data_IF_758039012517
#
_entry.id   IF_758039012517
#
_cell.length_a   1.000
_cell.length_b   1.000
_cell.length_c   1.000
_cell.angle_alpha   90.00
_cell.angle_beta   90.00
_cell.angle_gamma   90.00
#
_symmetry.space_group_name_H-M   'P 1'
#
loop_
_entity.id
_entity.type
_entity.pdbx_description
1 polymer ?
#
# COMPACT_ATOMS: atom_id res chain seq x y z
N UNK A 1 20.75 -15.32 -23.58
CA UNK A 1 20.18 -13.83 -23.59
C UNK A 1 20.76 -12.90 -22.39
N UNK A 2 20.48 -13.18 -21.03
CA UNK A 2 20.60 -12.12 -20.11
C UNK A 2 22.05 -12.76 -19.46
N UNK A 3 22.69 -13.92 -19.74
CA UNK A 3 24.42 -13.99 -19.46
C UNK A 3 25.06 -13.06 -19.48
N UNK A 4 25.34 -11.97 -20.72
CA UNK A 4 25.89 -10.64 -20.68
C UNK A 4 26.15 -9.88 -19.28
N UNK A 5 24.41 -9.77 -18.83
CA UNK A 5 23.89 -8.97 -17.58
C UNK A 5 24.32 -9.42 -16.02
N UNK A 6 24.01 -11.05 -16.37
CA UNK A 6 24.40 -11.41 -15.43
C UNK A 6 26.68 -11.15 -15.10
N UNK A 7 27.22 -11.41 -16.12
CA UNK A 7 28.36 -10.88 -16.16
C UNK A 7 28.74 -9.90 -15.11
N UNK A 8 27.82 -8.84 -16.19
CA UNK A 8 28.55 -7.62 -15.67
C UNK A 8 27.74 -7.39 -13.95
N UNK A 9 26.79 -7.65 -13.81
CA UNK A 9 26.27 -7.58 -12.16
C UNK A 9 27.74 -8.06 -11.44
N UNK A 10 28.33 -9.65 -11.53
CA UNK A 10 29.19 -9.85 -10.79
C UNK A 10 30.55 -9.28 -10.33
N UNK A 11 30.42 -8.79 -11.78
CA UNK A 11 32.20 -7.81 -12.03
C UNK A 11 31.84 -6.24 -11.67
N UNK A 12 30.59 -5.59 -11.80
CA UNK A 12 30.63 -4.40 -11.55
C UNK A 12 29.58 -4.08 -10.46
N UNK A 13 29.04 -4.97 -10.08
CA UNK A 13 28.27 -4.55 -8.85
C UNK A 13 27.06 -3.01 -8.38
N UNK A 14 27.29 -2.91 -9.57
CA UNK A 14 26.55 -1.69 -9.98
C UNK A 14 25.34 -1.66 -9.55
N UNK A 15 24.09 -2.24 -9.79
CA UNK A 15 22.60 -2.60 -9.50
C UNK A 15 22.43 -1.91 -7.95
N UNK A 16 23.61 -1.94 -7.03
CA UNK A 16 23.46 -1.61 -5.21
C UNK A 16 23.63 0.00 -5.74
N UNK A 17 24.22 0.66 -6.17
CA UNK A 17 24.55 2.11 -5.91
C UNK A 17 23.29 2.90 -6.66
N UNK A 18 23.02 2.34 -7.75
CA UNK A 18 22.02 2.68 -8.60
C UNK A 18 20.63 2.83 -7.91
N UNK A 19 20.26 1.65 -7.57
CA UNK A 19 18.81 1.57 -6.74
C UNK A 19 18.76 2.44 -5.67
N UNK A 20 20.23 2.29 -4.77
CA UNK A 20 20.01 2.81 -3.34
C UNK A 20 20.15 4.55 -3.70
N UNK A 21 20.51 5.18 -4.69
CA UNK A 21 20.55 6.51 -4.95
C UNK A 21 19.64 6.55 -5.59
N UNK A 22 18.80 5.91 -6.04
CA UNK A 22 16.94 6.33 -6.98
C UNK A 22 16.37 6.13 -5.73
N UNK A 23 16.24 5.12 -4.64
CA UNK A 23 15.47 5.30 -3.81
C UNK A 23 15.28 6.39 -2.74
N UNK A 24 16.92 7.11 -2.59
CA UNK A 24 16.80 7.98 -1.63
C UNK A 24 16.91 9.10 -2.32
N UNK A 25 16.42 9.06 -3.38
CA UNK A 25 15.52 10.61 -4.02
C UNK A 25 13.84 10.17 -4.24
N UNK A 26 13.41 8.94 -4.45
CA UNK A 26 11.65 9.17 -4.02
C UNK A 26 11.59 9.00 -2.80
N UNK A 27 12.06 8.77 -1.95
CA UNK A 27 11.72 9.00 -0.21
C UNK A 27 11.99 10.57 0.27
N UNK A 28 12.58 11.19 -0.43
CA UNK A 28 13.07 12.45 -0.58
C UNK A 28 11.95 13.42 -1.15
N UNK A 29 11.26 12.48 -2.16
CA UNK A 29 9.81 13.11 -2.82
C UNK A 29 8.76 12.97 -1.92
N UNK A 30 8.82 12.21 -0.70
CA UNK A 30 7.39 11.66 0.01
C UNK A 30 7.24 9.98 -0.19
N UNK A 31 7.50 9.49 -1.53
CA UNK A 31 7.44 7.72 -1.81
C UNK A 31 7.94 6.75 -0.68
N UNK A 32 6.90 6.29 -0.42
CA UNK A 32 7.95 4.92 0.31
C UNK A 32 7.92 3.83 -0.21
N UNK A 33 8.95 3.24 -0.63
CA UNK A 33 9.80 2.09 -1.04
C UNK A 33 11.03 1.70 -0.79
N UNK A 34 11.33 0.43 -0.32
CA UNK A 34 12.32 -0.10 -0.62
C UNK A 34 12.83 -1.20 -0.59
N UNK A 35 13.33 -1.82 -1.90
CA UNK A 35 13.68 -2.93 -2.13
C UNK A 35 15.40 -2.96 -1.77
N UNK A 36 15.71 -3.52 -0.99
CA UNK A 36 17.54 -3.48 -0.47
C UNK A 36 17.94 -4.69 -1.37
N UNK A 37 18.98 -3.13 -2.20
CA UNK A 37 19.83 -4.08 -3.11
C UNK A 37 20.81 -4.76 -2.32
N UNK A 38 21.77 -5.63 -2.96
CA UNK A 38 23.10 -6.01 -2.58
C UNK A 38 24.26 -6.16 -3.72
N UNK A 39 24.96 -6.43 -2.92
CA UNK A 39 26.40 -5.79 -3.97
C UNK A 39 26.37 -7.02 -5.35
N UNK A 40 25.90 -8.27 -4.67
CA UNK A 40 25.62 -8.97 -6.10
C UNK A 40 23.96 -9.26 -5.82
N UNK A 41 23.47 -9.18 -6.44
CA UNK A 41 22.13 -9.56 -7.02
C UNK A 41 21.46 -10.88 -7.80
N UNK A 42 22.45 -11.84 -8.14
CA UNK A 42 22.06 -13.38 -8.00
C UNK A 42 22.25 -14.56 -7.35
N UNK A 43 21.77 -15.12 -7.46
CA UNK A 43 21.54 -16.50 -6.14
C UNK A 43 22.10 -17.61 -7.53
N UNK A 44 22.90 -18.09 -6.88
CA UNK A 44 23.58 -19.74 -7.33
C UNK A 44 22.57 -21.18 -7.13
N UNK A 45 22.30 -21.82 -8.19
CA UNK A 45 21.34 -22.76 -8.17
C UNK A 45 21.64 -23.78 -8.15
N UNK A 46 21.42 -25.06 -7.71
CA UNK A 46 21.54 -26.58 -8.19
C UNK A 46 20.25 -27.16 -7.62
N UNK A 47 20.55 -28.49 -8.10
CA UNK A 47 19.26 -29.13 -7.31
C UNK A 47 18.79 -29.45 -6.22
N UNK A 48 17.83 -28.46 -5.77
CA UNK A 48 17.20 -28.19 -4.10
C UNK A 48 17.91 -26.81 -3.46
N UNK A 49 19.08 -26.26 -4.48
CA UNK A 49 19.59 -25.37 -3.73
C UNK A 49 19.09 -24.06 -4.70
N UNK A 50 18.86 -22.72 -3.64
CA UNK A 50 18.91 -21.40 -4.30
C UNK A 50 19.30 -20.59 -3.34
N UNK A 51 21.11 -20.31 -3.02
CA UNK A 51 21.66 -19.81 -2.57
C UNK A 51 22.63 -18.34 -3.03
N UNK A 52 22.57 -17.27 -2.03
CA UNK A 52 23.17 -16.35 -2.35
C UNK A 52 24.60 -16.49 -2.83
N UNK A 53 24.96 -15.67 -3.62
CA UNK A 53 26.40 -15.43 -3.90
C UNK A 53 27.07 -14.32 -2.66
N UNK A 54 28.01 -14.04 -2.22
CA UNK A 54 28.54 -13.09 -1.48
C UNK A 54 30.24 -13.18 -1.93
N UNK A 55 30.71 -11.61 -1.71
CA UNK A 55 32.13 -11.89 -2.27
C UNK A 55 32.75 -11.09 -1.14
N UNK A 56 33.98 -12.51 -0.51
CA UNK A 56 34.75 -12.20 0.57
C UNK A 56 35.74 -12.34 0.27
N UNK A 57 37.14 -11.70 0.84
CA UNK A 57 38.67 -11.98 0.63
C UNK A 57 38.92 -12.39 -1.17
N UNK A 58 38.37 -11.91 -1.71
CA UNK A 58 38.59 -11.41 -3.12
C UNK A 58 38.04 -13.22 -3.89
N UNK A 59 37.27 -14.07 -3.30
CA UNK A 59 36.49 -14.95 -3.78
C UNK A 59 34.60 -14.95 -3.41
N UNK A 60 34.14 -15.56 -4.36
CA UNK A 60 32.82 -15.63 -4.59
C UNK A 60 32.17 -17.02 -3.96
N UNK A 61 31.82 -16.63 -2.76
CA UNK A 61 31.22 -18.04 -1.97
C UNK A 61 29.63 -17.72 -1.98
N UNK A 62 29.52 -18.89 -2.10
CA UNK A 62 27.67 -19.53 -2.20
C UNK A 62 27.33 -19.91 -0.82
N UNK A 63 26.27 -19.04 -0.30
CA UNK A 63 26.17 -19.33 1.14
C UNK A 63 25.87 -20.64 1.49
N UNK A 64 25.64 -20.88 2.56
CA UNK A 64 25.35 -22.52 2.71
C UNK A 64 25.70 -23.54 2.48
N UNK A 65 27.17 -23.18 1.57
CA UNK A 65 27.24 -24.16 1.13
C UNK A 65 29.04 -24.32 0.77
N UNK A 66 30.03 -25.23 0.41
CA UNK A 66 31.13 -25.75 0.31
C UNK A 66 31.81 -24.84 -1.04
N UNK A 67 30.83 -23.97 -1.84
CA UNK A 67 31.15 -23.75 -3.67
C UNK A 67 31.82 -22.06 -2.85
N UNK A 68 32.81 -21.93 -3.56
CA UNK A 68 33.78 -21.19 -3.59
C UNK A 68 34.36 -20.60 -4.89
N UNK A 69 34.27 -19.45 -5.52
CA UNK A 69 34.82 -19.39 -6.47
C UNK A 69 35.81 -17.86 -6.87
N UNK A 70 37.32 -18.78 -7.50
CA UNK A 70 37.99 -17.44 -8.16
C UNK A 70 37.25 -16.71 -9.11
N UNK A 71 37.00 -15.49 -8.97
CA UNK A 71 36.87 -14.52 -10.48
C UNK A 71 36.66 -15.00 -11.55
N UNK A 72 37.77 -15.75 -12.30
CA UNK A 72 37.68 -16.47 -13.72
C UNK A 72 37.12 -17.64 -13.28
N UNK A 73 37.19 -18.24 -12.04
CA UNK A 73 36.14 -19.86 -12.06
C UNK A 73 34.61 -19.55 -12.20
N UNK A 74 33.94 -18.19 -11.41
CA UNK A 74 33.00 -18.28 -11.19
C UNK A 74 31.88 -17.47 -12.77
N UNK A 75 33.38 -16.65 -13.64
CA UNK A 75 33.01 -16.35 -15.01
C UNK A 75 32.97 -17.71 -15.60
N UNK A 76 33.62 -18.86 -15.63
CA UNK A 76 33.45 -20.29 -16.23
C UNK A 76 32.65 -20.80 -15.96
N UNK A 77 32.12 -21.00 -14.45
CA UNK A 77 30.66 -21.47 -14.52
C UNK A 77 29.35 -20.70 -15.28
N UNK A 78 29.54 -19.28 -14.87
CA UNK A 78 28.48 -18.59 -15.73
C UNK A 78 27.91 -19.35 -16.88
N UNK A 79 29.81 -19.34 -17.85
CA UNK A 79 29.25 -19.08 -18.91
C UNK A 79 29.34 -20.80 -19.78
N UNK A 80 29.13 -21.32 -18.76
CA UNK A 80 29.05 -23.26 -18.95
C UNK A 80 27.81 -23.46 -18.22
N UNK A 81 27.43 -22.98 -17.50
CA UNK A 81 26.24 -23.29 -16.63
C UNK A 81 24.98 -21.87 -16.58
N UNK A 82 24.89 -21.35 -17.50
CA UNK A 82 24.29 -20.14 -16.73
C UNK A 82 22.78 -20.16 -16.54
N UNK A 83 22.34 -21.27 -16.54
CA UNK A 83 21.06 -22.26 -16.19
C UNK A 83 21.09 -21.81 -14.31
N UNK A 84 22.24 -22.04 -13.63
CA UNK A 84 22.77 -22.30 -12.63
C UNK A 84 22.38 -20.72 -11.82
N UNK A 85 22.20 -19.60 -12.24
CA UNK A 85 22.17 -18.42 -12.12
C UNK A 85 20.50 -17.77 -11.96
N UNK A 86 20.21 -17.50 -10.97
CA UNK A 86 18.93 -16.38 -11.22
C UNK A 86 18.62 -15.11 -10.71
N UNK A 87 18.25 -14.32 -11.09
CA UNK A 87 18.45 -12.70 -10.72
C UNK A 87 17.11 -13.11 -8.95
N UNK A 88 17.15 -11.79 -8.40
CA UNK A 88 16.74 -11.77 -6.86
C UNK A 88 15.38 -10.52 -7.57
N UNK A 89 15.03 -9.80 -6.90
CA UNK A 89 14.06 -8.88 -6.64
C UNK A 89 14.71 -7.66 -7.65
N UNK A 90 15.87 -7.52 -7.61
CA UNK A 90 17.13 -5.84 -8.17
C UNK A 90 17.04 -6.86 -9.42
N UNK A 91 17.46 -7.84 -10.35
CA UNK A 91 18.00 -8.14 -11.43
C UNK A 91 16.87 -8.59 -12.04
N UNK A 92 15.41 -9.26 -11.47
CA UNK A 92 14.18 -9.51 -11.88
C UNK A 92 13.51 -9.18 -12.98
N UNK A 93 13.70 -8.10 -13.12
CA UNK A 93 13.01 -6.49 -14.22
C UNK A 93 13.70 -6.35 -15.24
N UNK A 94 15.25 -6.46 -15.15
CA UNK A 94 15.86 -6.64 -16.33
C UNK A 94 16.28 -7.99 -16.89
N UNK A 95 16.42 -9.21 -16.27
CA UNK A 95 15.86 -10.14 -17.06
C UNK A 95 14.71 -10.28 -17.56
N UNK A 96 13.72 -10.04 -17.05
CA UNK A 96 12.36 -10.40 -17.94
C UNK A 96 12.35 -9.17 -18.83
N UNK A 97 12.98 -8.01 -18.78
CA UNK A 97 12.86 -7.13 -20.70
C UNK A 97 14.31 -7.55 -21.55
N UNK A 98 15.01 -8.84 -21.11
CA UNK A 98 15.85 -9.12 -21.55
C UNK A 98 15.10 -10.34 -22.58
N UNK A 99 14.05 -11.29 -21.67
CA UNK A 99 13.52 -12.24 -22.09
C UNK A 99 12.57 -11.99 -23.14
N UNK A 100 11.83 -11.20 -22.84
CA UNK A 100 10.49 -10.76 -23.47
C UNK A 100 10.60 -9.44 -24.08
N UNK A 101 9.95 -9.34 -24.96
CA UNK A 101 9.56 -7.58 -25.91
C UNK A 101 8.49 -7.47 -24.97
N UNK A 102 8.96 -6.29 -24.15
CA UNK A 102 7.82 -5.59 -23.54
C UNK A 102 7.75 -4.37 -23.72
N UNK A 103 6.38 -3.59 -23.90
CA UNK A 103 6.38 -2.53 -24.25
C UNK A 103 5.43 -2.30 -22.64
N UNK A 104 5.09 -2.95 -21.89
CA UNK A 104 4.44 -2.13 -20.87
C UNK A 104 4.67 -3.18 -19.66
N UNK A 105 5.19 -2.79 -18.62
CA UNK A 105 5.11 -4.18 -17.44
C UNK A 105 3.48 -3.43 -16.56
N UNK A 106 2.68 -4.16 -16.37
CA UNK A 106 1.61 -3.98 -16.10
C UNK A 106 1.55 -4.69 -14.43
N UNK A 107 1.32 -4.11 -13.29
CA UNK A 107 1.73 -4.58 -11.64
C UNK A 107 0.52 -3.73 -11.03
N UNK A 108 0.87 -4.23 -9.71
CA UNK A 108 -0.10 -3.65 -8.35
C UNK A 108 1.05 -2.17 -8.11
N UNK A 109 0.43 -1.19 -7.25
CA UNK A 109 1.04 -0.57 -6.53
C UNK A 109 2.48 -0.37 -5.88
N UNK A 110 2.56 -1.52 -5.17
CA UNK A 110 3.68 -1.75 -4.71
C UNK A 110 4.98 -1.94 -5.85
N UNK A 111 4.68 -2.62 -6.87
CA UNK A 111 5.12 -3.20 -7.57
C UNK A 111 6.02 -2.46 -8.79
N UNK A 112 4.58 -1.54 -8.76
CA UNK A 112 4.73 0.03 -9.81
C UNK A 112 6.33 0.90 -8.80
N UNK A 113 6.00 0.62 -7.78
CA UNK A 113 6.84 1.62 -7.02
C UNK A 113 8.44 1.23 -6.90
N UNK A 114 8.62 -0.34 -6.64
CA UNK A 114 9.97 -0.72 -6.82
C UNK A 114 10.26 -0.53 -8.29
N UNK A 115 9.25 -0.63 -9.64
CA UNK A 115 10.05 -0.63 -11.09
C UNK A 115 10.46 1.27 -11.07
N UNK A 116 10.59 2.48 -10.30
CA UNK A 116 10.64 3.48 -10.22
C UNK A 116 11.85 3.52 -9.98
N UNK A 117 12.48 2.71 -8.82
CA UNK A 117 13.51 2.17 -8.52
C UNK A 117 14.84 2.00 -8.89
N UNK A 118 14.01 1.81 -10.36
CA UNK A 118 15.40 0.93 -11.33
C UNK A 118 15.70 1.50 -12.21
N UNK A 119 15.16 2.86 -12.49
CA UNK A 119 14.76 3.43 -14.02
C UNK A 119 17.11 3.71 -14.57
N UNK A 120 17.84 4.09 -13.16
CA UNK A 120 19.37 4.74 -14.00
C UNK A 120 19.49 2.38 -13.92
N UNK A 121 19.12 1.96 -13.23
CA UNK A 121 19.79 0.75 -13.40
C UNK A 121 19.30 -0.03 -15.06
N UNK A 122 18.09 0.28 -15.26
CA UNK A 122 17.59 -0.21 -16.89
C UNK A 122 19.06 0.63 -17.99
N UNK A 123 18.87 2.02 -17.97
CA UNK A 123 19.80 2.88 -18.64
C UNK A 123 21.08 2.29 -18.27
N UNK A 124 21.75 2.09 -17.69
CA UNK A 124 23.05 1.49 -17.34
C UNK A 124 23.68 0.03 -17.79
N UNK A 125 22.16 -0.50 -17.67
CA UNK A 125 22.47 -1.66 -18.76
C UNK A 125 22.04 -1.87 -19.96
N UNK A 126 21.42 -0.22 -20.45
CA UNK A 126 21.49 -0.49 -21.82
C UNK A 126 19.99 -0.67 -22.34
N UNK A 127 18.91 -0.98 -21.29
CA UNK A 127 17.96 -1.86 -21.46
C UNK A 127 16.72 -0.69 -21.56
N UNK A 128 15.55 -0.99 -22.66
CA UNK A 128 14.33 -0.42 -22.46
C UNK A 128 13.97 -0.36 -21.27
N UNK A 129 13.48 0.95 -20.80
CA UNK A 129 12.49 1.00 -19.39
C UNK A 129 10.85 1.05 -20.05
N UNK A 130 10.43 -0.41 -19.30
CA UNK A 130 8.91 -0.33 -20.04
C UNK A 130 8.06 0.54 -19.70
N UNK A 131 6.70 1.09 -20.12
CA UNK A 131 5.46 1.74 -19.55
C UNK A 131 5.46 0.83 -18.62
N UNK A 132 4.83 1.94 -17.34
CA UNK A 132 4.42 1.10 -16.24
C UNK A 132 2.66 1.12 -16.11
N UNK A 133 2.41 0.03 -15.89
CA UNK A 133 1.17 0.39 -16.33
C UNK A 133 0.68 -0.33 -14.63
N UNK A 134 -0.20 0.49 -13.91
CA UNK A 134 -1.31 0.09 -12.28
C UNK A 134 -2.06 -0.68 -13.67
N UNK A 135 -1.94 -2.13 -12.91
CA UNK A 135 -3.21 -3.21 -13.23
C UNK A 135 -4.80 -2.76 -12.55
N UNK A 136 -5.64 -3.01 -12.86
CA UNK A 136 -7.15 -2.49 -12.30
C UNK A 136 -7.03 -3.08 -10.70
N UNK A 137 -7.83 -2.67 -10.37
CA UNK A 137 -8.07 -3.13 -8.83
C UNK A 137 -9.63 -2.99 -8.65
N UNK A 138 -10.14 -4.48 -8.23
CA UNK A 138 -11.71 -4.55 -8.08
C UNK A 138 -12.37 -5.05 -6.91
N UNK A 139 -13.46 -4.23 -6.42
CA UNK A 139 -14.28 -4.68 -5.36
C UNK A 139 -15.56 -5.48 -6.14
N UNK A 140 -15.59 -7.11 -5.73
CA UNK A 140 -17.00 -7.52 -5.90
C UNK A 140 -17.77 -7.82 -5.13
N UNK A 141 -19.32 -7.65 -5.42
CA UNK A 141 -20.20 -7.49 -4.13
C UNK A 141 -21.11 -8.13 -4.71
N UNK A 142 -21.14 -9.04 -4.13
CA UNK A 142 -22.47 -10.15 -4.03
C UNK A 142 -23.73 -9.44 -4.25
N UNK A 143 -24.47 -10.44 -4.33
CA UNK A 143 -26.13 -9.53 -4.39
C UNK A 143 -26.72 -9.74 -2.91
N UNK A 144 -26.23 -10.38 -2.20
CA UNK A 144 -26.78 -10.32 -0.17
C UNK A 144 -26.04 -9.30 0.30
N UNK A 145 -25.15 -8.95 -0.38
CA UNK A 145 -24.08 -7.54 0.44
C UNK A 145 -24.87 -6.27 -0.32
N UNK A 146 -24.63 -6.34 -1.61
CA UNK A 146 -25.84 -5.05 -2.29
C UNK A 146 -27.03 -4.76 -1.20
N UNK A 147 -27.89 -5.78 -1.30
CA UNK A 147 -28.99 -5.69 -0.73
C UNK A 147 -28.90 -5.45 1.02
N UNK A 148 -27.61 -5.50 1.45
CA UNK A 148 -27.55 -5.19 2.84
C UNK A 148 -26.87 -3.31 3.03
N UNK A 149 -26.22 -3.24 2.01
CA UNK A 149 -25.59 -1.88 1.62
C UNK A 149 -27.40 -0.42 1.12
N UNK A 150 -27.90 -1.11 0.38
CA UNK A 150 -28.97 -0.71 0.08
C UNK A 150 -29.90 -0.70 1.41
N UNK A 151 -30.33 -1.58 1.54
CA UNK A 151 -31.09 -1.35 3.02
C UNK A 151 -30.61 -0.31 4.02
N UNK A 152 -29.29 -0.57 4.49
CA UNK A 152 -28.69 0.74 5.33
C UNK A 152 -28.61 2.44 4.49
N UNK A 153 -29.09 2.22 3.16
CA UNK A 153 -29.13 3.50 2.84
C UNK A 153 -27.77 3.95 2.13
N UNK A 154 -27.07 3.49 2.17
CA UNK A 154 -25.31 3.59 1.64
C UNK A 154 -24.96 3.85 0.06
N UNK A 155 -24.16 3.73 -0.36
CA UNK A 155 -23.36 3.41 -1.36
C UNK A 155 -22.31 2.65 -1.33
N UNK A 156 -22.11 2.09 -2.30
CA UNK A 156 -20.59 1.02 -2.59
C UNK A 156 -19.75 2.12 -2.28
N UNK A 157 -19.55 3.38 -2.47
CA UNK A 157 -18.51 4.49 -2.49
C UNK A 157 -18.30 4.60 -0.69
N UNK A 158 -19.29 4.70 -0.17
CA UNK A 158 -19.45 5.68 1.19
C UNK A 158 -18.41 4.14 2.23
N UNK A 159 -18.50 3.04 1.45
CA UNK A 159 -17.81 2.50 2.13
C UNK A 159 -16.32 2.04 1.86
N UNK A 160 -15.71 3.16 1.55
CA UNK A 160 -14.32 3.38 0.80
C UNK A 160 -13.56 4.37 2.27
N UNK A 161 -14.52 4.70 2.98
CA UNK A 161 -14.10 5.11 4.54
C UNK A 161 -14.11 3.94 5.20
N UNK A 162 -13.01 4.98 6.01
CA UNK A 162 -12.79 4.30 7.75
C UNK A 162 -13.94 3.37 8.54
N UNK A 163 -14.28 2.62 8.78
CA UNK A 163 -15.26 2.00 9.64
C UNK A 163 -15.77 2.83 10.70
N UNK A 164 -14.77 3.76 11.60
CA UNK A 164 -15.45 4.42 12.52
C UNK A 164 -16.04 6.01 11.97
N UNK A 165 -15.45 6.58 10.58
CA UNK A 165 -16.08 7.28 10.29
C UNK A 165 -17.65 6.98 9.93
N UNK A 166 -17.73 5.99 8.74
CA UNK A 166 -18.81 5.42 8.30
C UNK A 166 -20.04 5.42 9.58
N UNK A 167 -19.82 4.79 10.34
CA UNK A 167 -20.27 4.52 11.71
C UNK A 167 -20.92 6.17 12.32
N UNK A 168 -20.06 6.66 12.69
CA UNK A 168 -20.60 8.22 12.91
C UNK A 168 -21.38 8.95 12.03
N UNK A 169 -20.98 8.96 10.66
CA UNK A 169 -21.86 9.33 9.82
C UNK A 169 -23.08 8.84 9.67
N UNK A 170 -23.05 7.80 9.57
CA UNK A 170 -24.29 6.77 9.78
C UNK A 170 -25.26 7.50 10.47
N UNK A 171 -24.91 7.22 11.99
CA UNK A 171 -25.32 7.83 13.65
C UNK A 171 -25.83 9.08 13.59
N UNK A 172 -25.00 10.12 12.82
CA UNK A 172 -25.28 11.72 12.81
C UNK A 172 -27.09 11.65 11.92
N UNK A 173 -26.74 10.60 10.69
CA UNK A 173 -27.87 10.76 10.04
C UNK A 173 -28.92 10.38 10.57
N UNK A 174 -28.75 9.44 11.41
CA UNK A 174 -30.34 9.03 12.23
C UNK A 174 -30.10 9.35 13.37
N UNK A 175 -29.54 10.03 14.25
CA UNK A 175 -29.99 10.91 15.24
C UNK A 175 -30.76 11.66 15.58
N UNK A 176 -31.65 11.36 16.23
CA UNK A 176 -33.32 11.98 16.55
C UNK A 176 -33.02 13.58 17.08
N UNK A 177 -31.52 13.92 17.04
CA UNK A 177 -31.32 15.11 17.52
C UNK A 177 -29.69 15.67 17.04
N UNK A 178 -29.42 17.01 17.22
CA UNK A 178 -27.85 16.97 17.06
C UNK A 178 -27.34 16.58 18.06
N UNK A 179 -25.92 15.65 17.53
CA UNK A 179 -25.13 15.57 18.33
C UNK A 179 -23.79 15.92 17.90
N UNK A 180 -23.40 16.90 17.38
CA UNK A 180 -22.09 18.05 17.24
C UNK A 180 -22.78 18.85 18.31
N UNK A 181 -21.83 19.40 18.87
CA UNK A 181 -21.30 20.70 20.11
C UNK A 181 -20.32 21.75 19.20
N UNK A 182 -20.81 21.82 17.75
CA UNK A 182 -19.67 23.18 17.36
C UNK A 182 -19.76 24.30 17.58
N UNK A 183 -20.97 24.18 17.68
CA UNK A 183 -22.09 25.97 17.84
C UNK A 183 -21.56 26.23 19.39
N UNK A 184 -21.90 25.06 20.01
CA UNK A 184 -20.94 25.61 21.49
C UNK A 184 -19.72 25.68 21.87
N UNK A 185 -18.94 24.81 20.69
CA UNK A 185 -17.17 24.73 20.72
C UNK A 185 -16.72 26.50 20.69
N UNK A 186 -17.60 26.99 19.16
CA UNK A 186 -17.50 28.47 19.28
C UNK A 186 -17.45 29.29 19.88
N UNK A 187 -18.53 28.92 20.87
CA UNK A 187 -19.10 29.95 21.66
C UNK A 187 -18.18 30.17 22.98
N UNK A 188 -17.67 29.03 23.47
CA UNK A 188 -16.71 28.39 24.39
C UNK A 188 -15.62 29.65 23.82
N UNK A 189 -14.92 29.12 22.65
CA UNK A 189 -13.67 29.57 22.06
C UNK A 189 -14.03 31.33 22.48
N UNK A 190 -15.34 31.66 22.25
CA UNK A 190 -15.00 33.39 21.81
C UNK A 190 -15.52 33.73 23.74
N UNK A 191 -16.03 33.44 24.18
CA UNK A 191 -15.67 33.30 25.65
C UNK A 191 -14.41 33.76 26.31
N UNK A 192 -13.49 32.84 26.21
CA UNK A 192 -12.54 32.88 26.55
C UNK A 192 -11.19 33.32 25.91
N UNK A 193 -12.11 33.64 24.25
CA UNK A 193 -11.07 35.10 23.99
C UNK A 193 -11.10 36.27 24.66
N UNK A 194 -12.72 36.78 24.89
CA UNK A 194 -12.89 37.82 25.91
C UNK A 194 -12.41 37.97 26.60
N UNK A 195 -12.50 36.40 28.07
CA UNK A 195 -11.23 36.69 28.87
C UNK A 195 -10.13 36.93 28.44
N UNK A 196 -9.80 36.38 28.00
CA UNK A 196 -7.79 36.25 27.37
C UNK A 196 -7.67 38.11 27.20
N UNK A 197 -8.20 38.79 26.29
CA UNK A 197 -8.09 40.17 25.99
C UNK A 197 -8.08 41.08 27.41
N UNK A 198 -9.35 40.44 28.62
CA UNK A 198 -9.38 41.41 29.34
C UNK A 198 -8.54 40.94 30.82
N UNK A 199 -7.88 39.38 30.52
CA UNK A 199 -6.67 39.15 31.46
C UNK A 199 -5.14 39.80 31.47
N UNK A 200 -5.01 39.56 29.96
CA UNK A 200 -3.66 40.60 29.24
C UNK A 200 -3.62 41.93 29.89
N UNK A 201 -4.50 43.01 29.59
CA UNK A 201 -4.94 44.12 30.37
C UNK A 201 -4.43 44.36 31.44
N UNK A 202 -4.57 43.21 32.10
CA UNK A 202 -4.56 43.40 34.33
C UNK A 202 -3.31 42.94 34.35
N UNK A 203 -2.51 41.63 33.48
CA UNK A 203 -1.68 41.40 33.78
C UNK A 203 -1.37 40.40 32.65
N UNK A 204 -0.46 40.63 31.84
CA UNK A 204 0.11 40.06 30.68
C UNK A 204 0.39 38.17 31.03
N UNK A 205 0.93 38.12 32.24
CA UNK A 205 1.03 36.59 32.18
C UNK A 205 0.08 35.70 32.64
N UNK A 206 -1.10 36.40 32.63
CA UNK A 206 -2.52 35.62 32.75
C UNK A 206 -2.75 34.82 31.73
N UNK A 207 -2.13 35.11 30.26
CA UNK A 207 -2.28 34.93 29.06
C UNK A 207 -2.23 33.34 28.67
N UNK A 208 -1.56 32.99 29.24
CA UNK A 208 -0.89 31.57 28.89
C UNK A 208 -1.93 30.81 29.99
N UNK A 209 -2.40 31.28 31.31
CA UNK A 209 -3.11 30.66 32.02
C UNK A 209 -4.41 30.20 31.61
N UNK A 210 -5.37 31.64 30.65
CA UNK A 210 -6.64 31.55 30.23
C UNK A 210 -5.90 30.68 28.81
N UNK A 211 -5.27 30.47 27.74
CA UNK A 211 -5.18 29.51 26.93
C UNK A 211 -5.02 27.75 27.19
N UNK A 212 -4.72 27.68 28.56
CA UNK A 212 -4.89 26.89 29.03
C UNK A 212 -6.46 25.98 29.47
N UNK A 213 -6.46 27.34 30.40
CA UNK A 213 -8.50 26.74 30.65
C UNK A 213 -9.26 26.68 29.51
N UNK A 214 -9.05 27.27 28.92
CA UNK A 214 -9.83 27.30 26.99
C UNK A 214 -9.57 25.95 26.45
N UNK A 215 -7.98 25.23 26.11
CA UNK A 215 -8.16 23.95 25.73
C UNK A 215 -8.34 23.27 26.63
N UNK A 216 -8.49 23.30 28.13
CA UNK A 216 -9.10 21.89 29.18
C UNK A 216 -10.45 22.07 28.97
N UNK A 217 -11.09 23.27 28.60
CA UNK A 217 -12.53 23.55 28.64
C UNK A 217 -13.18 22.59 27.09
N UNK A 218 -12.76 22.78 25.93
CA UNK A 218 -12.80 22.31 24.60
C UNK A 218 -12.46 21.04 24.88
N UNK A 219 -11.24 20.11 25.33
CA UNK A 219 -11.24 19.14 25.38
C UNK A 219 -12.78 18.47 26.31
N UNK A 220 -13.12 18.85 27.12
CA UNK A 220 -13.97 18.68 28.61
C UNK A 220 -15.50 18.42 26.92
N UNK A 221 -15.64 19.72 26.25
CA UNK A 221 -16.98 19.52 25.32
C UNK A 221 -16.62 18.45 24.27
N UNK A 222 -15.25 17.97 24.06
CA UNK A 222 -15.05 16.69 23.30
C UNK A 222 -15.46 15.55 23.69
N UNK A 223 -15.12 15.48 24.96
CA UNK A 223 -15.75 13.94 25.81
C UNK A 223 -17.16 13.85 25.88
N UNK A 224 -17.82 15.14 25.84
CA UNK A 224 -19.49 15.32 25.88
C UNK A 224 -20.05 14.52 24.95
N UNK A 225 -18.96 15.49 23.53
CA UNK A 225 -19.55 14.81 22.42
C UNK A 225 -19.44 13.42 21.79
N UNK A 226 -18.35 12.61 22.65
CA UNK A 226 -18.39 11.83 22.14
C UNK A 226 -19.19 10.76 23.00
N UNK A 227 -19.36 10.91 24.29
CA UNK A 227 -20.30 10.59 25.11
C UNK A 227 -21.46 10.18 24.10
N UNK A 228 -22.07 11.80 23.99
CA UNK A 228 -23.24 12.06 22.88
C UNK A 228 -23.14 10.45 21.87
N UNK A 229 -22.49 10.75 20.91
CA UNK A 229 -22.17 9.75 19.56
C UNK A 229 -22.02 8.42 20.30
N UNK A 230 -21.19 7.76 21.95
CA UNK A 230 -21.43 6.33 22.10
C UNK A 230 -22.99 5.97 22.66
N UNK A 231 -23.49 7.33 23.17
CA UNK A 231 -25.39 6.65 23.91
C UNK A 231 -26.01 6.61 22.41
N UNK A 232 -25.86 7.11 21.17
CA UNK A 232 -26.53 6.59 19.79
C UNK A 232 -25.91 5.47 19.12
N UNK A 233 -24.90 5.43 19.24
CA UNK A 233 -24.19 4.36 18.52
C UNK A 233 -25.13 2.70 19.32
N UNK A 234 -24.97 3.59 20.90
CA UNK A 234 -25.83 2.13 21.29
C UNK A 234 -27.22 2.06 20.97
N UNK A 235 -27.43 2.76 20.94
CA UNK A 235 -29.17 3.04 20.25
C UNK A 235 -29.19 2.03 18.95
N UNK A 236 -28.87 2.22 18.12
CA UNK A 236 -28.73 1.91 16.63
C UNK A 236 -27.39 0.59 16.58
N UNK A 237 -27.00 0.33 17.39
CA UNK A 237 -26.30 -1.24 17.69
C UNK A 237 -26.43 -2.09 16.48
N UNK A 238 -27.68 -2.78 16.14
CA UNK A 238 -27.99 -3.64 15.19
C UNK A 238 -27.39 -2.98 13.96
N UNK A 239 -27.48 -1.91 13.80
CA UNK A 239 -26.98 -0.98 12.12
C UNK A 239 -25.72 -0.89 12.28
N UNK A 240 -24.74 -0.58 13.23
CA UNK A 240 -23.70 -0.63 13.56
C UNK A 240 -23.04 -1.72 13.56
N UNK A 241 -23.70 -3.16 14.22
CA UNK A 241 -22.64 -4.24 14.00
C UNK A 241 -23.07 -4.60 12.64
N UNK A 242 -24.28 -4.53 11.66
CA UNK A 242 -23.99 -4.18 9.98
C UNK A 242 -22.98 -3.51 9.23
N UNK A 243 -22.93 -2.64 9.85
CA UNK A 243 -22.05 -1.81 8.35
C UNK A 243 -20.45 -2.43 9.15
N UNK A 244 -19.90 -2.71 10.67
CA UNK A 244 -18.83 -3.54 10.66
C UNK A 244 -18.49 -4.59 10.25
N UNK A 245 -19.57 -5.27 9.94
CA UNK A 245 -19.79 -6.80 9.16
C UNK A 245 -19.80 -6.21 7.81
N UNK A 246 -20.38 -5.49 6.98
CA UNK A 246 -20.28 -5.28 5.72
C UNK A 246 -19.06 -4.63 5.26
N UNK A 247 -18.13 -4.06 5.95
CA UNK A 247 -16.52 -3.50 5.39
C UNK A 247 -15.86 -4.52 6.30
N UNK A 248 -16.20 -5.03 7.18
CA UNK A 248 -15.14 -6.40 7.38
C UNK A 248 -15.19 -7.43 6.55
N UNK A 249 -15.95 -7.39 5.68
CA UNK A 249 -16.52 -9.11 4.53
C UNK A 249 -15.88 -7.54 3.11
N UNK A 250 -16.11 -6.51 2.69
CA UNK A 250 -15.34 -5.43 1.98
C UNK A 250 -13.99 -5.74 2.15
N UNK A 251 -13.77 -5.25 2.88
CA UNK A 251 -11.92 -4.36 3.14
C UNK A 251 -11.19 -5.05 4.36
N UNK A 252 -11.43 -6.66 4.20
CA UNK A 252 -10.80 -7.25 5.31
C UNK A 252 -9.32 -6.96 5.96
N UNK A 253 -9.13 -6.99 7.30
CA UNK A 253 -8.45 -6.04 7.80
C UNK A 253 -7.70 -4.62 7.55
N UNK A 254 -9.01 -3.62 6.94
CA UNK A 254 -8.70 -2.84 6.44
C UNK A 254 -7.86 -2.37 4.96
N UNK A 255 -7.81 -4.14 4.70
CA UNK A 255 -7.16 -4.13 3.48
C UNK A 255 -8.16 -3.94 1.99
N UNK A 256 -7.79 -4.60 0.77
CA UNK A 256 -8.61 -4.71 -0.38
C UNK A 256 -8.60 -5.80 -0.47
N UNK A 257 -10.84 -6.27 -0.75
CA UNK A 257 -10.73 -7.52 -0.89
C UNK A 257 -10.00 -8.78 -2.06
N UNK A 258 -9.05 -8.11 -3.07
CA UNK A 258 -8.54 -8.82 -3.98
C UNK A 258 -7.05 -8.99 -3.01
N UNK A 259 -6.75 -8.83 -2.61
CA UNK A 259 -5.88 -8.71 -1.65
C UNK A 259 -6.05 -9.99 -0.54
N UNK A 260 -7.10 -10.37 -0.09
CA UNK A 260 -7.28 -11.50 1.05
C UNK A 260 -7.97 -12.45 -0.06
N UNK A 261 -9.16 -11.89 -1.07
CA UNK A 261 -10.52 -13.21 -1.40
C UNK A 261 -9.43 -14.26 -2.33
N UNK A 262 -9.27 -15.64 -2.65
CA UNK A 262 -9.02 -16.57 -3.28
C UNK A 262 -10.01 -16.59 -4.60
N UNK A 263 -9.74 -16.99 -5.74
CA UNK A 263 -10.59 -17.13 -6.91
C UNK A 263 -11.68 -17.71 -6.74
N UNK A 264 -11.24 -19.19 -6.40
CA UNK A 264 -12.18 -20.36 -6.22
C UNK A 264 -13.61 -20.22 -5.50
N UNK A 265 -14.25 -19.34 -4.56
CA UNK A 265 -15.34 -18.96 -4.47
C UNK A 265 -16.35 -18.41 -4.86
N UNK A 266 -15.80 -17.48 -5.71
CA UNK A 266 -16.34 -17.02 -6.81
C UNK A 266 -16.57 -17.98 -7.96
N UNK A 267 -15.31 -18.85 -8.59
CA UNK A 267 -15.82 -19.32 -9.32
C UNK A 267 -16.72 -20.52 -9.24
N UNK A 268 -17.04 -21.31 -8.07
CA UNK A 268 -18.15 -22.01 -7.49
C UNK A 268 -19.45 -21.76 -7.45
N UNK A 269 -19.72 -19.91 -7.65
CA UNK A 269 -20.48 -19.34 -7.24
C UNK A 269 -20.81 -18.81 -8.81
N UNK A 270 -20.15 -18.76 -9.72
CA UNK A 270 -20.46 -18.38 -10.57
C UNK A 270 -19.92 -18.65 -12.03
N UNK A 271 -18.73 -19.72 -11.91
CA UNK A 271 -18.73 -20.01 -12.81
C UNK A 271 -17.70 -19.52 -13.62
N UNK A 272 -17.95 -19.91 -15.03
CA UNK A 272 -17.30 -18.97 -16.57
C UNK A 272 -17.51 -17.72 -16.52
N UNK A 273 -18.64 -17.11 -15.99
CA UNK A 273 -19.07 -16.16 -16.28
C UNK A 273 -18.75 -14.87 -15.71
N UNK A 274 -17.95 -15.13 -14.46
CA UNK A 274 -17.30 -14.66 -13.30
C UNK A 274 -16.23 -13.78 -14.18
N UNK A 275 -15.60 -14.82 -15.69
CA UNK A 275 -14.29 -14.37 -16.22
C UNK A 275 -14.58 -12.92 -17.02
N UNK A 276 -15.85 -13.45 -17.26
CA UNK A 276 -16.73 -12.63 -18.58
C UNK A 276 -17.07 -11.19 -18.13
N UNK A 277 -17.54 -10.95 -16.71
CA UNK A 277 -18.09 -9.97 -16.15
C UNK A 277 -16.88 -9.06 -15.99
N UNK A 278 -15.68 -10.07 -15.56
CA UNK A 278 -14.56 -9.26 -15.04
C UNK A 278 -13.36 -8.48 -16.40
N UNK A 279 -14.00 -9.20 -17.34
CA UNK A 279 -13.22 -8.97 -18.88
C UNK A 279 -13.96 -7.54 -19.25
N UNK A 280 -15.35 -7.48 -19.23
CA UNK A 280 -16.54 -6.45 -19.37
C UNK A 280 -15.99 -5.28 -18.89
N UNK A 281 -15.85 -5.50 -17.56
CA UNK A 281 -15.59 -4.43 -16.89
C UNK A 281 -14.11 -3.99 -16.39
N UNK A 282 -12.97 -4.74 -16.89
CA UNK A 282 -11.57 -4.20 -16.33
C UNK A 282 -10.76 -3.67 -17.31
N UNK A 283 -11.07 -2.44 -17.51
CA UNK A 283 -10.38 -1.53 -18.40
C UNK A 283 -9.17 -1.12 -18.15
N UNK A 284 -7.31 -1.63 -18.53
CA UNK A 284 -6.61 -1.75 -17.90
C UNK A 284 -6.02 0.10 -17.65
N UNK A 285 -6.60 0.80 -18.45
CA UNK A 285 -5.47 1.96 -18.70
C UNK A 285 -6.67 3.20 -18.08
N UNK A 286 -8.21 2.68 -17.36
CA UNK A 286 -8.78 3.44 -16.41
C UNK A 286 -8.58 3.56 -14.88
N UNK A 287 -7.94 4.78 -14.46
CA UNK A 287 -7.20 4.54 -13.41
C UNK A 287 -8.70 4.63 -12.50
N UNK A 288 -8.55 3.58 -11.51
CA UNK A 288 -9.73 3.57 -10.33
C UNK A 288 -9.53 2.47 -9.53
N UNK A 289 -10.79 2.33 -8.41
CA UNK A 289 -10.93 0.83 -8.26
C UNK A 289 -12.71 0.89 -9.01
N UNK A 290 -11.94 -0.66 -9.54
CA UNK A 290 -13.35 -0.88 -10.35
C UNK A 290 -14.51 -1.94 -9.03
N UNK A 291 -15.79 -1.09 -8.63
CA UNK A 291 -17.15 -1.94 -8.20
C UNK A 291 -17.65 -2.66 -9.13
N UNK A 292 -17.65 -3.51 -8.87
CA UNK A 292 -18.47 -4.69 -9.69
C UNK A 292 -19.99 -5.76 -8.52
N UNK A 293 -21.18 -4.68 -8.61
CA UNK A 293 -21.86 -5.22 -8.27
C UNK A 293 -23.32 -6.42 -8.93
N UNK A 294 -23.38 -7.26 -8.31
CA UNK A 294 -24.73 -8.36 -8.63
C UNK A 294 -26.16 -7.07 -8.75
#
# INVERSE_FOLDING_TARGET
KFEPYMRRELLEQASRQLVETTATALEAAGFSGQAHARNINLFYMRENLRERIVEEGGRYTVLHTDFSFTKDELLEELAQHPDRFSPNVILRPLYQECILPNLAYVGGGGEIAYWLERKSQFAYFGLNFPMLVRRNSALWIDKNTGKRIDKLGLRAEDLLEDTEGLIRRYVQAHAGAELSLAEEKKTLEETFRSIGLKATNIDPTLEKTVLAETAKQLKSLEQLEERLLRAEKQRHEVAVNQLRALRDKLFPGNGLQERHDNLLPYFLTYGWDFFHVLKEHLHPLEPGLVVISE
#
